data_IF_587636941383
#
_entry.id   IF_587636941383
#
_cell.length_a   1.000
_cell.length_b   1.000
_cell.length_c   1.000
_cell.angle_alpha   90.00
_cell.angle_beta   90.00
_cell.angle_gamma   90.00
#
_symmetry.space_group_name_H-M   'P 1'
#
loop_
_entity.id
_entity.type
_entity.pdbx_description
1 polymer ?
#
# COMPACT_ATOMS: atom_id res chain seq x y z
N UNK A 1 19.53 -6.67 -13.69
CA UNK A 1 18.87 -5.09 -13.00
C UNK A 1 19.51 -4.11 -12.53
N UNK A 2 20.62 -3.98 -11.58
CA UNK A 2 21.47 -3.14 -11.54
C UNK A 2 22.25 -2.64 -12.57
N UNK A 3 22.75 -4.03 -13.34
CA UNK A 3 23.92 -3.20 -14.58
C UNK A 3 22.75 -2.11 -15.54
N UNK A 4 22.05 -2.65 -15.86
CA UNK A 4 20.92 -1.57 -16.67
C UNK A 4 20.30 -1.01 -16.10
N UNK A 5 20.06 -0.30 -14.80
CA UNK A 5 19.73 0.55 -14.07
C UNK A 5 21.00 1.53 -13.23
N UNK A 6 22.36 1.59 -13.32
CA UNK A 6 23.25 2.10 -12.33
C UNK A 6 22.79 3.17 -11.97
N UNK A 7 22.18 4.17 -12.23
CA UNK A 7 21.42 5.68 -11.22
C UNK A 7 20.99 4.77 -10.14
N UNK A 8 19.58 4.17 -10.12
CA UNK A 8 19.10 3.46 -8.99
C UNK A 8 19.88 2.60 -8.49
N UNK A 9 20.43 1.70 -9.21
CA UNK A 9 21.48 0.52 -8.54
C UNK A 9 20.43 -0.34 -7.57
N UNK A 10 20.85 -0.97 -6.68
CA UNK A 10 20.08 -1.67 -5.66
C UNK A 10 20.05 -1.11 -4.31
N UNK A 11 18.37 -1.04 -3.88
CA UNK A 11 17.87 -0.62 -2.52
C UNK A 11 17.10 -1.39 -2.12
N UNK A 12 17.62 -1.55 -0.73
CA UNK A 12 17.13 -1.80 0.32
C UNK A 12 15.43 -2.43 -0.11
N UNK A 13 15.16 -3.44 0.26
CA UNK A 13 13.25 -3.54 -0.32
C UNK A 13 13.16 -4.41 -1.40
N UNK A 14 14.24 -3.88 -2.72
CA UNK A 14 13.78 -4.44 -3.70
C UNK A 14 13.86 -6.08 -3.83
N UNK A 15 14.93 -6.77 -2.99
CA UNK A 15 14.59 -8.18 -2.73
C UNK A 15 13.29 -8.97 -2.39
N UNK A 16 12.47 -8.24 -1.56
CA UNK A 16 10.88 -8.28 -0.87
C UNK A 16 10.11 -8.52 -2.23
N UNK A 17 10.66 -7.39 -3.03
CA UNK A 17 9.99 -7.57 -4.48
C UNK A 17 10.10 -8.03 -5.48
N UNK A 18 11.08 -8.94 -5.20
CA UNK A 18 11.79 -9.66 -6.19
C UNK A 18 10.98 -11.62 -6.01
N UNK A 19 11.15 -11.62 -4.50
CA UNK A 19 10.96 -12.55 -4.19
C UNK A 19 9.79 -13.36 -4.34
N UNK A 20 8.74 -13.11 -4.38
CA UNK A 20 7.16 -13.85 -4.85
C UNK A 20 7.28 -14.01 -6.28
N UNK A 21 8.31 -13.36 -7.10
CA UNK A 21 8.13 -13.66 -8.57
C UNK A 21 8.96 -14.81 -8.70
N UNK A 22 10.49 -15.01 -8.17
CA UNK A 22 10.79 -15.64 -7.69
C UNK A 22 10.52 -17.35 -7.74
N UNK A 23 9.21 -17.18 -6.83
CA UNK A 23 8.18 -18.30 -6.50
C UNK A 23 7.18 -19.15 -7.42
N UNK A 24 6.99 -18.22 -8.48
CA UNK A 24 6.02 -18.21 -8.99
C UNK A 24 6.61 -18.54 -10.55
N UNK A 25 7.56 -18.17 -11.35
CA UNK A 25 8.39 -18.27 -11.75
C UNK A 25 9.52 -19.34 -12.09
N UNK A 26 9.22 -19.85 -12.91
CA UNK A 26 10.31 -21.15 -13.03
C UNK A 26 11.82 -20.33 -14.47
N UNK A 27 11.36 -19.32 -14.82
CA UNK A 27 12.39 -18.86 -15.87
C UNK A 27 12.98 -17.82 -15.42
N UNK A 28 13.66 -17.20 -15.32
CA UNK A 28 14.73 -16.21 -14.46
C UNK A 28 14.41 -14.75 -15.65
N UNK A 29 14.61 -15.48 -16.88
CA UNK A 29 13.72 -14.19 -17.83
C UNK A 29 12.65 -13.17 -18.13
N UNK A 30 11.48 -14.68 -17.33
CA UNK A 30 10.27 -13.80 -17.34
C UNK A 30 10.14 -13.16 -15.79
N UNK A 31 10.84 -13.61 -14.76
CA UNK A 31 11.42 -13.12 -13.90
C UNK A 31 11.78 -11.55 -13.32
N UNK A 32 13.37 -11.79 -14.45
CA UNK A 32 13.84 -10.51 -14.45
C UNK A 32 12.44 -9.47 -15.65
N UNK A 33 11.67 -9.59 -16.49
CA UNK A 33 10.97 -8.79 -17.23
C UNK A 33 10.16 -8.56 -16.64
N UNK A 34 9.11 -9.14 -16.06
CA UNK A 34 8.05 -8.35 -14.34
C UNK A 34 8.59 -7.84 -13.46
N UNK A 35 9.93 -8.11 -13.20
CA UNK A 35 10.49 -7.53 -11.77
C UNK A 35 10.76 -6.00 -12.52
N UNK A 36 11.66 -5.64 -13.48
CA UNK A 36 12.18 -4.46 -14.53
C UNK A 36 10.38 -3.88 -14.70
N UNK A 37 9.67 -4.66 -14.98
CA UNK A 37 7.81 -3.51 -15.35
C UNK A 37 7.85 -3.35 -13.87
N UNK A 38 7.55 -3.85 -12.94
CA UNK A 38 7.12 -3.78 -10.96
C UNK A 38 8.06 -2.69 -11.17
N UNK A 39 9.20 -2.49 -10.60
CA UNK A 39 10.15 -1.72 -10.46
C UNK A 39 9.83 -0.12 -11.09
N UNK A 40 9.34 -0.20 -12.24
CA UNK A 40 9.05 0.76 -13.24
C UNK A 40 7.79 1.82 -12.43
N UNK A 41 7.26 1.03 -11.92
CA UNK A 41 6.19 1.74 -11.15
C UNK A 41 6.76 2.24 -9.37
N UNK A 42 7.68 1.49 -8.90
CA UNK A 42 8.02 1.21 -7.46
C UNK A 42 9.20 2.33 -6.89
N UNK A 43 9.87 2.36 -8.34
CA UNK A 43 10.97 3.73 -8.20
C UNK A 43 10.90 4.92 -7.27
N UNK A 44 9.38 5.73 -7.60
CA UNK A 44 9.17 6.66 -7.18
C UNK A 44 9.12 6.50 -5.87
N UNK A 45 8.46 5.59 -4.79
CA UNK A 45 8.51 5.32 -3.79
C UNK A 45 9.96 5.06 -2.89
N UNK A 46 10.76 5.16 -3.66
CA UNK A 46 12.19 4.17 -2.72
C UNK A 46 13.27 5.96 -2.43
N UNK A 47 14.13 5.66 -1.96
CA UNK A 47 14.56 6.52 -0.77
C UNK A 47 15.43 8.01 -2.64
N UNK A 48 15.06 9.16 -2.40
CA UNK A 48 15.52 10.21 -3.84
C UNK A 48 14.20 10.14 -4.30
N UNK A 49 13.45 9.73 -4.51
CA UNK A 49 11.82 9.71 -4.56
C UNK A 49 11.07 10.32 -4.48
N UNK A 50 9.85 10.99 -4.48
CA UNK A 50 8.65 11.93 -4.71
C UNK A 50 7.40 11.19 -4.04
N UNK A 51 7.44 10.12 -4.45
CA UNK A 51 6.25 9.30 -4.44
C UNK A 51 5.91 8.90 -3.19
N UNK A 52 7.02 8.27 -2.18
CA UNK A 52 6.56 8.64 -0.75
C UNK A 52 5.70 9.30 0.21
N UNK A 53 6.34 10.61 -0.33
CA UNK A 53 5.50 12.77 0.28
C UNK A 53 4.17 11.99 -0.26
N UNK A 54 3.99 11.72 -2.02
CA UNK A 54 2.58 12.23 -2.54
C UNK A 54 1.87 11.15 -2.02
N UNK A 55 2.26 9.87 -1.59
CA UNK A 55 1.37 8.71 -1.40
C UNK A 55 0.78 8.85 -0.05
N UNK A 56 1.79 10.13 1.00
CA UNK A 56 1.35 10.22 2.48
C UNK A 56 0.38 11.61 2.55
N UNK A 57 0.48 12.16 1.47
CA UNK A 57 -0.32 13.41 1.17
C UNK A 57 -1.67 13.12 0.78
N UNK A 58 -1.66 11.95 -0.50
CA UNK A 58 -3.07 11.29 -0.60
C UNK A 58 -3.92 10.70 0.51
N UNK A 59 -3.06 9.59 1.24
CA UNK A 59 -3.53 8.73 2.15
C UNK A 59 -4.15 9.95 3.32
N UNK A 60 -3.55 11.19 3.33
CA UNK A 60 -4.25 12.27 4.59
C UNK A 60 -5.56 12.76 3.61
N UNK A 61 -5.59 13.05 2.51
CA UNK A 61 -6.85 13.35 1.90
C UNK A 61 -7.85 12.57 1.88
N UNK A 62 -7.38 11.50 1.58
CA UNK A 62 -8.42 10.33 1.14
C UNK A 62 -9.25 9.96 2.50
N UNK A 63 -7.95 9.53 3.87
CA UNK A 63 -8.79 9.40 4.52
C UNK A 63 -9.98 9.91 5.78
N UNK A 64 -9.20 11.85 5.33
CA UNK A 64 -10.24 13.09 5.65
C UNK A 64 -11.47 12.73 5.24
N UNK A 65 -11.52 12.42 3.98
CA UNK A 65 -13.12 12.54 3.26
C UNK A 65 -13.69 11.48 3.37
N UNK A 66 -13.03 10.32 3.67
CA UNK A 66 -13.76 8.97 3.48
C UNK A 66 -13.99 8.30 5.02
N UNK A 67 -13.51 9.44 6.20
CA UNK A 67 -13.31 8.80 7.56
C UNK A 67 -12.71 9.98 8.59
N UNK A 68 -13.35 11.27 8.76
CA UNK A 68 -13.19 12.43 9.36
C UNK A 68 -12.93 11.87 10.45
N UNK A 69 -13.78 10.56 11.57
CA UNK A 69 -13.68 10.14 12.89
C UNK A 69 -11.78 9.55 12.92
N UNK A 70 -11.81 8.59 12.16
CA UNK A 70 -10.50 8.25 12.16
C UNK A 70 -9.25 8.58 11.62
N UNK A 71 -9.13 10.01 10.85
CA UNK A 71 -8.40 10.72 10.64
C UNK A 71 -8.19 11.58 11.36
N UNK A 72 -8.82 11.94 12.68
CA UNK A 72 -9.20 13.21 14.07
C UNK A 72 -8.88 12.52 15.04
N UNK A 73 -8.57 10.87 15.55
CA UNK A 73 -8.12 10.29 15.84
C UNK A 73 -6.25 10.07 15.84
N UNK A 74 -5.90 9.61 14.94
CA UNK A 74 -4.63 9.54 13.70
C UNK A 74 -3.97 10.85 14.07
N UNK A 75 -4.77 12.05 14.12
CA UNK A 75 -4.21 13.28 13.97
C UNK A 75 -3.68 13.75 15.64
N UNK A 76 -4.80 13.54 16.61
CA UNK A 76 -4.25 13.74 17.93
C UNK A 76 -3.48 12.93 18.63
N UNK A 77 -3.39 11.72 18.04
CA UNK A 77 -2.52 10.82 18.99
C UNK A 77 -0.62 10.99 18.41
N UNK A 78 -0.21 11.50 17.23
CA UNK A 78 0.48 11.33 16.46
C UNK A 78 1.58 12.35 16.63
N UNK A 79 3.04 12.37 16.97
CA UNK A 79 4.11 13.76 16.80
C UNK A 79 4.64 14.38 15.12
N UNK A 80 3.67 14.58 14.94
CA UNK A 80 4.18 14.96 13.53
C UNK A 80 4.26 13.48 12.59
N UNK A 81 4.69 12.78 12.87
CA UNK A 81 5.23 11.53 11.34
C UNK A 81 3.89 10.79 10.71
N UNK A 82 3.15 12.07 10.47
CA UNK A 82 1.71 11.64 9.70
C UNK A 82 1.86 10.26 9.02
N UNK A 83 1.44 9.25 8.98
CA UNK A 83 0.91 8.00 7.67
C UNK A 83 2.40 7.09 7.91
N UNK A 84 3.09 7.42 8.73
CA UNK A 84 4.47 6.96 8.41
C UNK A 84 4.15 5.32 8.63
N UNK A 85 3.55 4.92 9.57
CA UNK A 85 3.47 3.08 9.60
C UNK A 85 2.94 2.52 8.08
N UNK A 86 2.11 3.29 7.30
CA UNK A 86 2.20 3.00 5.64
C UNK A 86 3.42 2.84 4.96
N UNK A 87 4.48 3.43 5.51
CA UNK A 87 6.15 3.44 4.90
C UNK A 87 6.35 2.02 4.40
N UNK A 88 5.49 1.23 5.25
CA UNK A 88 6.11 -0.79 4.40
C UNK A 88 5.50 -0.93 3.62
N UNK A 89 4.61 -0.28 3.28
CA UNK A 89 3.13 -0.54 2.38
C UNK A 89 3.62 -0.37 1.05
N UNK A 90 3.77 0.99 0.93
CA UNK A 90 3.55 1.40 -0.14
C UNK A 90 5.30 1.62 -0.61
N UNK A 91 6.66 1.17 0.08
CA UNK A 91 8.09 0.84 -0.17
C UNK A 91 7.87 -0.25 -0.96
N UNK A 92 7.35 -1.38 -0.43
CA UNK A 92 7.73 -2.84 -1.04
C UNK A 92 5.94 -3.59 -1.74
N UNK A 93 5.24 -2.29 -1.91
CA UNK A 93 4.05 -2.56 -2.52
C UNK A 93 3.23 -3.57 -2.14
N UNK A 94 2.95 -3.94 -0.53
CA UNK A 94 2.42 -4.44 0.66
C UNK A 94 3.11 -6.02 0.50
N UNK A 95 3.80 -6.26 0.13
CA UNK A 95 4.28 -7.62 0.03
C UNK A 95 4.72 -7.80 1.26
N UNK A 96 5.31 -7.10 2.73
CA UNK A 96 5.04 -7.53 3.64
C UNK A 96 3.63 -7.95 4.52
N UNK A 97 3.05 -7.75 3.93
CA UNK A 97 1.69 -7.65 4.40
C UNK A 97 0.82 -8.73 4.61
N UNK A 98 0.89 -9.15 3.12
CA UNK A 98 0.68 -10.39 2.50
C UNK A 98 1.22 -11.68 2.13
N UNK A 99 0.38 -12.99 2.49
CA UNK A 99 1.35 -13.94 2.40
C UNK A 99 1.63 -14.07 0.58
N UNK A 100 2.05 -15.49 0.10
CA UNK A 100 2.22 -15.81 -1.44
C UNK A 100 1.17 -15.75 -2.11
N UNK A 101 -0.07 -16.33 -1.77
CA UNK A 101 -1.23 -17.01 -2.10
C UNK A 101 -1.95 -15.13 -2.72
N UNK A 102 -2.21 -14.65 -1.25
CA UNK A 102 -2.54 -13.10 -0.89
C UNK A 102 -2.03 -12.37 -1.82
N UNK A 103 -0.59 -12.13 -1.62
CA UNK A 103 -0.32 -11.13 -2.71
C UNK A 103 0.08 -10.99 -3.80
N UNK A 104 -0.50 -12.51 -4.54
CA UNK A 104 -0.43 -12.38 -6.56
C UNK A 104 -1.69 -11.98 -6.68
N UNK A 105 -2.77 -12.32 -6.02
CA UNK A 105 -4.11 -11.66 -6.12
C UNK A 105 -4.07 -9.98 -5.73
N UNK A 106 -3.57 -9.26 -5.00
CA UNK A 106 -3.31 -8.18 -4.30
C UNK A 106 -2.76 -6.89 -5.89
N UNK A 107 -1.26 -7.85 -6.38
CA UNK A 107 -0.97 -7.50 -7.31
C UNK A 107 -1.62 -7.57 -8.83
N UNK A 108 -2.12 -9.02 -8.92
CA UNK A 108 -2.87 -8.84 -10.07
C UNK A 108 -4.26 -7.67 -10.34
N UNK A 109 -5.31 -7.48 -8.55
CA UNK A 109 -6.09 -6.44 -9.01
C UNK A 109 -5.26 -4.59 -9.44
N UNK A 110 -4.07 -5.02 -8.35
CA UNK A 110 -3.53 -3.78 -8.44
C UNK A 110 -2.96 -2.87 -9.94
N UNK A 111 -2.31 -4.22 -10.66
CA UNK A 111 -2.11 -4.18 -12.18
C UNK A 111 -3.54 -4.08 -13.25
N UNK A 112 -4.47 -4.35 -12.53
CA UNK A 112 -5.80 -4.54 -13.81
C UNK A 112 -6.50 -3.16 -13.21
N UNK A 113 -6.65 -2.38 -12.13
CA UNK A 113 -7.37 -1.27 -11.42
C UNK A 113 -5.94 -0.22 -12.17
N UNK A 114 -5.17 -0.05 -12.28
CA UNK A 114 -4.13 0.83 -12.61
C UNK A 114 -4.41 1.39 -14.28
N UNK A 115 -4.84 0.04 -15.29
CA UNK A 115 -5.52 0.27 -16.61
C UNK A 115 -7.39 1.21 -16.58
N UNK A 116 -7.85 0.24 -15.42
CA UNK A 116 -9.27 0.43 -16.26
C UNK A 116 -10.07 1.56 -14.94
N UNK A 117 -9.60 1.96 -13.89
CA UNK A 117 -10.55 2.68 -12.85
C UNK A 117 -9.27 3.63 -11.76
N UNK A 118 -7.99 3.49 -11.72
CA UNK A 118 -7.19 4.54 -11.08
C UNK A 118 -5.71 3.62 -10.68
N UNK A 119 -4.59 4.85 -11.53
CA UNK A 119 -3.48 4.62 -11.09
C UNK A 119 -2.73 4.40 -9.86
N UNK A 120 -3.78 4.65 -8.61
CA UNK A 120 -3.06 4.64 -7.72
C UNK A 120 -3.57 4.15 -6.61
N UNK A 121 -4.55 2.72 -7.49
CA UNK A 121 -5.27 1.22 -6.47
C UNK A 121 -5.00 1.19 -5.10
N UNK A 122 -3.30 1.48 -4.98
CA UNK A 122 -2.64 0.55 -3.62
C UNK A 122 -3.01 1.57 -2.38
N UNK A 123 -3.26 2.63 -2.68
CA UNK A 123 -4.01 3.87 -1.86
C UNK A 123 -5.55 3.66 -1.28
N UNK A 124 -6.08 3.39 -1.76
CA UNK A 124 -7.23 2.62 -1.09
C UNK A 124 -7.13 0.99 -0.95
N UNK A 125 -6.38 0.26 -1.05
CA UNK A 125 -5.77 -0.96 -0.15
C UNK A 125 -5.31 -0.79 1.26
N UNK A 126 -4.67 0.58 1.24
CA UNK A 126 -3.95 0.69 2.34
C UNK A 126 -4.76 1.67 3.19
N UNK A 127 -6.13 1.81 2.78
CA UNK A 127 -6.89 2.71 3.44
C UNK A 127 -8.13 1.62 3.64
N UNK A 128 -8.44 0.65 2.85
CA UNK A 128 -9.19 -0.60 3.07
C UNK A 128 -8.63 -1.16 4.94
N UNK A 129 -7.15 -1.02 4.52
CA UNK A 129 -6.30 -1.72 5.65
C UNK A 129 -7.06 -1.12 7.02
N UNK A 130 -6.97 0.13 7.09
CA UNK A 130 -7.37 1.19 8.45
C UNK A 130 -9.10 0.92 8.73
N UNK A 131 -9.75 0.82 7.48
CA UNK A 131 -10.86 0.79 7.33
C UNK A 131 -11.25 -0.56 7.96
N UNK A 132 -10.77 -1.70 7.77
CA UNK A 132 -10.87 -2.73 8.44
C UNK A 132 -11.11 -3.04 9.68
N UNK A 133 -9.81 -2.17 10.27
CA UNK A 133 -9.39 -2.34 11.88
C UNK A 133 -10.02 -0.99 12.71
N UNK A 134 -10.80 -0.37 11.90
CA UNK A 134 -11.02 0.86 12.36
C UNK A 134 -11.52 0.73 14.05
N UNK A 135 -12.68 0.16 13.78
CA UNK A 135 -12.90 -0.32 15.44
C UNK A 135 -12.39 -0.53 16.52
N UNK A 136 -11.24 -0.84 16.18
CA UNK A 136 -10.73 -1.71 16.98
C UNK A 136 -9.52 -0.35 17.49
N UNK A 137 -9.03 0.32 16.45
CA UNK A 137 -7.98 1.12 16.58
C UNK A 137 -9.00 2.73 17.36
N UNK A 138 -10.25 2.94 17.12
CA UNK A 138 -10.75 3.66 17.99
C UNK A 138 -11.01 3.38 19.33
N UNK A 139 -11.90 2.11 19.19
CA UNK A 139 -11.99 1.18 20.71
C UNK A 139 -11.09 1.31 21.98
N UNK A 140 -10.00 1.31 21.25
CA UNK A 140 -8.76 0.78 22.21
C UNK A 140 -8.23 2.42 22.02
N UNK A 141 -8.30 3.35 21.65
CA UNK A 141 -7.88 4.64 21.58
C UNK A 141 -6.55 4.20 20.90
N UNK A 142 -6.10 3.76 20.41
CA UNK A 142 -4.94 3.26 19.57
C UNK A 142 -3.86 4.46 19.32
N UNK A 143 -2.83 4.66 19.98
CA UNK A 143 -2.24 5.82 19.43
C UNK A 143 -1.41 5.80 18.60
N UNK A 144 -0.15 6.27 17.99
CA UNK A 144 0.34 6.23 16.67
C UNK A 144 1.31 4.90 16.85
N UNK A 145 2.24 5.25 17.87
CA UNK A 145 3.14 3.76 18.33
C UNK A 145 2.18 2.46 17.98
N UNK A 146 0.99 2.54 19.05
CA UNK A 146 0.22 1.36 19.18
C UNK A 146 -0.29 0.93 17.83
N UNK A 147 -0.65 1.82 16.84
CA UNK A 147 -0.80 1.43 15.35
C UNK A 147 0.02 0.87 14.59
N UNK A 148 1.16 1.53 14.55
CA UNK A 148 2.62 0.81 13.85
C UNK A 148 2.81 -0.49 14.57
N UNK A 149 2.88 -1.03 16.10
CA UNK A 149 2.83 -2.02 16.94
C UNK A 149 1.82 -2.90 16.51
N UNK A 150 0.67 -3.10 15.69
CA UNK A 150 -0.89 -3.12 15.72
C UNK A 150 -0.35 -3.90 14.52
N UNK A 151 -0.59 -2.72 13.30
CA UNK A 151 -0.21 -3.74 11.96
C UNK A 151 1.11 -4.38 12.36
N UNK A 152 2.37 -4.05 12.20
CA UNK A 152 3.49 -5.03 12.12
C UNK A 152 2.96 -6.49 12.58
N UNK A 153 2.09 -6.97 14.03
CA UNK A 153 1.67 -7.86 14.58
C UNK A 153 0.80 -8.25 13.59
N UNK A 154 -0.01 -7.63 12.27
CA UNK A 154 -1.00 -8.44 11.75
C UNK A 154 -0.42 -8.43 10.35
N UNK A 155 0.90 -8.32 10.09
CA UNK A 155 1.69 -8.68 8.81
C UNK A 155 1.13 -10.08 8.15
N UNK A 156 1.00 -10.52 7.03
CA UNK A 156 0.67 -11.65 6.87
C UNK A 156 -0.77 -12.62 7.22
N UNK A 157 -1.33 -11.88 8.10
CA UNK A 157 -2.65 -11.92 8.93
C UNK A 157 -3.77 -11.58 8.43
N UNK A 158 -4.09 -10.27 7.26
CA UNK A 158 -4.95 -9.62 7.07
C UNK A 158 -5.98 -10.54 5.82
N UNK A 159 -7.47 -10.38 6.08
CA UNK A 159 -7.79 -11.22 5.30
C UNK A 159 -8.18 -9.80 3.68
N UNK A 160 -7.28 -10.39 2.69
CA UNK A 160 -7.04 -10.13 1.59
C UNK A 160 -8.29 -9.85 0.31
N UNK A 161 -9.14 -10.79 1.08
CA UNK A 161 -10.34 -10.95 -0.19
C UNK A 161 -11.69 -9.86 0.53
N UNK A 162 -11.69 -9.83 2.06
CA UNK A 162 -12.31 -8.67 2.05
C UNK A 162 -11.76 -7.14 2.57
N UNK A 163 -10.35 -7.15 2.67
CA UNK A 163 -9.70 -5.76 2.41
C UNK A 163 -9.94 -5.24 0.84
N UNK A 164 -9.66 -6.30 0.15
CA UNK A 164 -9.85 -5.87 -1.71
C UNK A 164 -11.08 -5.73 -2.02
N UNK A 165 -12.11 -5.88 -1.15
CA UNK A 165 -14.00 -5.90 -1.04
C UNK A 165 -13.92 -4.35 -0.78
N UNK A 166 -13.42 -3.56 0.39
CA UNK A 166 -13.71 -2.69 0.72
C UNK A 166 -13.05 -1.75 0.06
N UNK A 167 -11.81 -2.06 -0.20
CA UNK A 167 -10.85 -0.77 -1.44
C UNK A 167 -11.55 -0.48 -2.03
N UNK A 168 -12.30 -1.33 -2.76
CA UNK A 168 -13.49 -1.32 -4.07
C UNK A 168 -14.62 -0.09 -3.49
N UNK A 169 -15.02 -0.46 -2.86
CA UNK A 169 -16.18 0.06 -2.42
C UNK A 169 -15.77 1.63 -2.01
N UNK A 170 -14.47 1.98 -1.32
CA UNK A 170 -14.21 3.55 -0.95
C UNK A 170 -13.67 4.23 -2.33
N UNK A 171 -13.26 3.53 -3.24
CA UNK A 171 -13.23 3.86 -4.20
C UNK A 171 -14.63 4.43 -5.06
N UNK A 172 -15.58 3.58 -5.33
CA UNK A 172 -16.97 3.79 -5.81
C UNK A 172 -17.62 4.81 -4.62
N UNK A 173 -17.40 4.86 -3.81
CA UNK A 173 -17.42 5.85 -2.36
C UNK A 173 -17.18 7.49 -3.02
N UNK A 174 -15.82 7.33 -3.32
CA UNK A 174 -15.38 8.88 -3.69
C UNK A 174 -15.98 9.22 -4.92
N UNK A 175 -16.14 8.25 -5.71
CA UNK A 175 -16.58 8.53 -7.45
C UNK A 175 -17.68 9.79 -7.22
N UNK A 176 -18.48 8.48 -6.63
CA UNK A 176 -20.10 9.18 -6.06
C UNK A 176 -19.82 10.96 -5.56
N UNK A 177 -18.91 11.03 -4.55
CA UNK A 177 -18.81 12.24 -3.78
C UNK A 177 -17.88 13.34 -5.13
N UNK A 178 -17.61 12.44 -5.68
CA UNK A 178 -17.00 14.01 -7.18
C UNK A 178 -18.07 14.13 -8.09
N UNK A 179 -19.26 12.92 -8.61
CA UNK A 179 -20.03 12.77 -9.70
C UNK A 179 -21.19 13.81 -8.91
N UNK A 180 -21.11 13.94 -7.49
CA UNK A 180 -22.23 14.26 -7.11
C UNK A 180 -21.97 16.22 -6.66
N UNK A 181 -21.13 16.47 -7.15
CA UNK A 181 -20.15 18.36 -7.19
C UNK A 181 -20.10 18.78 -8.34
#
# INVERSE_FOLDING_TARGET
YVWDNLTVGYIQGMCDIVAPLLVIYDEEIITYSCFCNLMKRLIPNFPHGTGMDENFGHMRSLLQILDSELYEHIHQTGDFTHFYFCYRWFLLDLKREFNYDDIFLVWEIIAAAQRIVSKRFVLFIALAMMKYYRDIILDNRMNFTDIIKFFNEMAERHDAQEILRIARELLLELQKLIDNK
#
